data_IF_149684410067
#
_entry.id   IF_149684410067
#
_cell.length_a   1.000
_cell.length_b   1.000
_cell.length_c   1.000
_cell.angle_alpha   90.00
_cell.angle_beta   90.00
_cell.angle_gamma   90.00
#
_symmetry.space_group_name_H-M   'P 1'
#
loop_
_entity.id
_entity.type
_entity.pdbx_description
1 polymer ?
#
# COMPACT_ATOMS: atom_id res chain seq x y z
N UNK A 1 10.24 -15.20 -19.50
CA UNK A 1 9.33 -14.65 -19.92
C UNK A 1 8.03 -16.21 -19.39
N UNK A 2 6.86 -15.89 -18.93
CA UNK A 2 5.97 -16.32 -18.38
C UNK A 2 5.13 -16.31 -19.74
N UNK A 3 4.57 -17.55 -20.35
CA UNK A 3 3.89 -17.86 -21.26
C UNK A 3 1.91 -17.26 -20.84
N UNK A 4 2.12 -16.22 -21.45
CA UNK A 4 0.64 -15.27 -21.08
C UNK A 4 -0.29 -15.94 -21.27
N UNK A 5 -1.61 -16.93 -20.24
CA UNK A 5 -1.96 -17.74 -20.77
C UNK A 5 -3.68 -17.13 -21.70
N UNK A 6 -3.73 -17.40 -23.16
CA UNK A 6 -4.28 -17.21 -23.82
C UNK A 6 -6.29 -16.26 -23.59
N UNK A 7 -6.25 -16.55 -22.91
CA UNK A 7 -7.70 -15.98 -21.92
C UNK A 7 -7.21 -14.58 -21.28
N UNK A 8 -6.31 -15.15 -20.48
CA UNK A 8 -5.98 -13.62 -19.66
C UNK A 8 -5.82 -12.24 -21.03
N UNK A 9 -5.06 -12.88 -22.04
CA UNK A 9 -4.61 -11.66 -22.79
C UNK A 9 -6.27 -11.19 -23.84
N UNK A 10 -6.97 -11.97 -24.15
CA UNK A 10 -7.96 -11.70 -24.82
C UNK A 10 -8.91 -10.67 -23.47
N UNK A 11 -9.14 -11.52 -22.30
CA UNK A 11 -9.95 -10.29 -21.35
C UNK A 11 -8.94 -9.21 -21.08
N UNK A 12 -7.66 -9.10 -20.75
CA UNK A 12 -7.20 -7.84 -20.92
C UNK A 12 -7.02 -6.71 -21.59
N UNK A 13 -7.18 -7.44 -23.31
CA UNK A 13 -7.62 -6.78 -24.37
C UNK A 13 -8.66 -5.87 -24.35
N UNK A 14 -9.84 -6.83 -24.09
CA UNK A 14 -11.12 -6.08 -23.61
C UNK A 14 -11.32 -5.14 -22.55
N UNK A 15 -10.52 -5.39 -21.88
CA UNK A 15 -11.06 -4.79 -20.49
C UNK A 15 -10.36 -3.01 -20.46
N UNK A 16 -9.14 -2.84 -21.40
CA UNK A 16 -8.75 -1.91 -22.03
C UNK A 16 -9.11 -1.08 -22.89
N UNK A 17 -10.04 -2.00 -23.92
CA UNK A 17 -10.54 -1.21 -24.48
C UNK A 17 -12.42 -0.71 -23.52
N UNK A 18 -12.70 -1.32 -23.03
CA UNK A 18 -13.61 -0.77 -22.45
C UNK A 18 -13.33 0.53 -21.09
N UNK A 19 -12.06 0.49 -20.57
CA UNK A 19 -11.43 1.82 -19.78
C UNK A 19 -11.13 2.26 -20.76
N UNK A 20 -10.66 2.59 -22.16
CA UNK A 20 -10.46 3.40 -23.02
C UNK A 20 -11.63 4.25 -23.59
N UNK A 21 -13.22 3.33 -23.55
CA UNK A 21 -13.98 3.67 -23.91
C UNK A 21 -14.79 3.32 -25.21
N UNK A 22 -13.98 2.57 -25.54
CA UNK A 22 -14.42 1.78 -27.31
C UNK A 22 -15.67 1.50 -26.69
N UNK A 23 -15.83 0.18 -26.00
CA UNK A 23 -17.20 -0.39 -25.32
C UNK A 23 -17.56 0.71 -24.00
N UNK A 24 -18.67 1.16 -24.78
CA UNK A 24 -19.48 2.13 -23.35
C UNK A 24 -20.38 1.57 -22.24
N UNK A 25 -20.76 1.56 -21.06
CA UNK A 25 -21.49 1.31 -20.61
C UNK A 25 -22.74 0.78 -20.77
N UNK A 26 -23.74 -0.42 -20.55
CA UNK A 26 -24.73 -0.85 -21.15
C UNK A 26 -24.47 -1.38 -22.32
N UNK A 27 -23.24 -1.02 -23.46
CA UNK A 27 -23.34 -2.03 -24.47
C UNK A 27 -23.04 -3.29 -24.57
N UNK A 28 -23.76 -4.33 -25.50
CA UNK A 28 -23.64 -5.58 -25.44
C UNK A 28 -22.12 -6.05 -26.27
N UNK A 29 -21.29 -6.95 -25.47
CA UNK A 29 -20.14 -7.39 -26.11
C UNK A 29 -20.31 -8.29 -27.25
N UNK A 30 -19.47 -9.04 -27.55
CA UNK A 30 -19.75 -10.19 -29.11
C UNK A 30 -20.14 -11.06 -27.70
N UNK A 31 -20.65 -12.03 -29.03
CA UNK A 31 -21.05 -13.15 -28.37
C UNK A 31 -19.07 -14.31 -28.05
N UNK A 32 -19.59 -15.37 -27.23
CA UNK A 32 -18.25 -15.89 -27.03
C UNK A 32 -17.81 -17.19 -28.40
N UNK A 33 -19.08 -17.32 -28.95
CA UNK A 33 -18.89 -17.30 -30.66
C UNK A 33 -17.71 -16.64 -31.44
N UNK A 34 -18.48 -15.32 -31.36
CA UNK A 34 -17.94 -14.33 -32.13
C UNK A 34 -16.28 -14.29 -31.65
N UNK A 35 -16.16 -14.14 -30.43
CA UNK A 35 -14.40 -14.17 -29.85
C UNK A 35 -13.51 -14.97 -30.23
N UNK A 36 -14.99 -16.31 -30.04
CA UNK A 36 -13.64 -17.87 -30.35
C UNK A 36 -13.34 -17.59 -31.67
N UNK A 37 -14.21 -17.01 -32.37
CA UNK A 37 -13.65 -17.23 -33.99
C UNK A 37 -12.79 -16.22 -34.34
N UNK A 38 -13.15 -14.81 -34.02
CA UNK A 38 -11.96 -13.67 -34.15
C UNK A 38 -10.56 -13.55 -33.57
N UNK A 39 -10.39 -14.75 -32.21
CA UNK A 39 -9.36 -14.81 -31.77
C UNK A 39 -8.48 -16.37 -32.18
N UNK A 40 -9.17 -17.35 -32.88
CA UNK A 40 -8.92 -18.38 -33.08
C UNK A 40 -8.51 -18.95 -31.83
N UNK A 41 -9.47 -19.04 -31.35
CA UNK A 41 -9.21 -19.97 -29.80
C UNK A 41 -10.59 -20.68 -29.71
N UNK A 42 -10.35 -22.08 -28.60
CA UNK A 42 -11.77 -22.57 -28.32
C UNK A 42 -12.74 -21.62 -27.66
N UNK A 43 -13.88 -22.28 -27.57
CA UNK A 43 -15.42 -21.48 -26.92
C UNK A 43 -14.63 -21.51 -25.60
N UNK A 44 -14.08 -22.59 -24.87
CA UNK A 44 -13.87 -22.80 -23.32
C UNK A 44 -12.82 -21.56 -23.25
N UNK A 45 -11.43 -21.53 -23.94
CA UNK A 45 -11.08 -19.92 -23.40
C UNK A 45 -11.58 -18.89 -23.47
N UNK A 46 -12.66 -18.37 -24.94
CA UNK A 46 -13.39 -17.27 -24.79
C UNK A 46 -14.05 -17.17 -23.47
N UNK A 47 -14.87 -18.52 -22.79
CA UNK A 47 -15.61 -18.50 -21.58
C UNK A 47 -14.97 -18.10 -20.55
N UNK A 48 -13.67 -18.46 -20.36
CA UNK A 48 -12.85 -18.02 -19.62
C UNK A 48 -12.42 -16.99 -19.33
N UNK A 49 -12.13 -16.06 -20.48
CA UNK A 49 -11.79 -14.78 -20.63
C UNK A 49 -12.75 -13.34 -20.18
N UNK A 50 -14.34 -14.15 -20.91
CA UNK A 50 -15.43 -13.31 -20.19
C UNK A 50 -15.46 -13.50 -18.95
N UNK A 51 -15.27 -14.79 -17.98
CA UNK A 51 -15.36 -15.14 -16.52
C UNK A 51 -14.75 -14.43 -15.97
N UNK A 52 -13.28 -14.12 -16.59
CA UNK A 52 -12.23 -12.90 -15.65
C UNK A 52 -13.14 -11.72 -15.66
N UNK A 53 -13.29 -11.66 -17.21
CA UNK A 53 -13.97 -10.01 -16.92
C UNK A 53 -15.32 -9.70 -16.22
N UNK A 54 -15.83 -10.19 -16.03
CA UNK A 54 -17.19 -10.55 -15.14
C UNK A 54 -16.79 -10.48 -13.78
N UNK A 55 -15.74 -11.33 -13.67
CA UNK A 55 -15.15 -11.29 -12.06
C UNK A 55 -14.53 -9.95 -11.42
N UNK A 56 -13.90 -9.55 -12.47
CA UNK A 56 -13.28 -8.18 -12.88
C UNK A 56 -14.66 -7.06 -12.54
N UNK A 57 -15.76 -6.75 -12.65
CA UNK A 57 -16.65 -6.01 -12.85
C UNK A 57 -16.95 -5.43 -14.14
N UNK A 58 -15.97 -5.51 -15.04
CA UNK A 58 -16.22 -4.80 -16.52
C UNK A 58 -17.41 -5.38 -16.93
N UNK A 59 -18.12 -6.39 -16.71
CA UNK A 59 -18.93 -7.16 -17.55
C UNK A 59 -19.81 -7.91 -16.79
N UNK A 60 -21.42 -8.10 -17.00
CA UNK A 60 -22.75 -8.72 -16.34
C UNK A 60 -23.17 -9.83 -17.12
N UNK A 61 -23.41 -10.76 -16.91
CA UNK A 61 -24.15 -11.48 -17.84
C UNK A 61 -25.90 -11.47 -17.97
N UNK A 62 -26.37 -10.92 -18.73
CA UNK A 62 -27.86 -11.50 -19.26
C UNK A 62 -28.48 -12.69 -19.78
N UNK A 63 -29.49 -13.51 -18.76
CA UNK A 63 -30.51 -14.14 -19.47
C UNK A 63 -30.99 -14.03 -20.79
N UNK A 64 -30.34 -14.61 -21.91
CA UNK A 64 -31.19 -14.27 -23.49
C UNK A 64 -30.58 -13.48 -23.84
N UNK A 65 -29.85 -12.66 -23.16
CA UNK A 65 -29.19 -11.03 -23.93
C UNK A 65 -27.16 -11.16 -24.11
N UNK A 66 -26.72 -12.00 -23.38
CA UNK A 66 -25.27 -11.99 -23.79
C UNK A 66 -24.61 -11.19 -22.41
N UNK A 67 -23.55 -10.81 -22.74
CA UNK A 67 -23.05 -10.17 -22.28
C UNK A 67 -22.73 -8.31 -22.49
N UNK A 68 -22.81 -7.61 -21.33
CA UNK A 68 -23.13 -6.24 -21.16
C UNK A 68 -21.72 -5.75 -20.64
N UNK A 69 -21.61 -4.62 -21.30
CA UNK A 69 -20.39 -3.44 -20.53
C UNK A 69 -21.09 -3.27 -19.25
N UNK A 70 -20.65 -3.77 -17.93
CA UNK A 70 -20.99 -3.03 -16.40
C UNK A 70 -20.33 -1.48 -16.39
N UNK A 71 -18.77 -1.20 -16.75
CA UNK A 71 -17.71 -0.94 -16.20
C UNK A 71 -18.47 0.20 -16.28
N UNK A 72 -18.08 0.97 -14.32
CA UNK A 72 -18.12 2.96 -14.71
C UNK A 72 -16.97 2.83 -14.16
N UNK A 73 -16.32 3.83 -14.78
CA UNK A 73 -15.26 4.68 -14.62
C UNK A 73 -15.35 5.38 -12.79
N UNK A 74 -15.20 4.78 -11.71
CA UNK A 74 -15.03 5.99 -10.74
C UNK A 74 -14.13 6.92 -10.42
N UNK A 75 -14.39 8.30 -11.44
CA UNK A 75 -13.35 9.18 -11.17
C UNK A 75 -13.58 9.51 -9.43
N UNK A 76 -12.49 9.34 -8.59
CA UNK A 76 -12.43 9.54 -7.38
C UNK A 76 -11.64 11.07 -7.89
N UNK A 77 -12.21 11.96 -7.49
CA UNK A 77 -11.10 13.47 -7.61
C UNK A 77 -10.06 13.08 -6.62
N UNK A 78 -8.95 14.05 -7.14
CA UNK A 78 -7.69 13.82 -6.92
C UNK A 78 -8.09 14.72 -4.90
N UNK A 79 -7.68 14.08 -3.83
CA UNK A 79 -7.50 15.19 -3.04
C UNK A 79 -6.50 16.19 -3.42
N UNK A 80 -7.05 17.70 -2.92
CA UNK A 80 -6.10 18.85 -3.02
C UNK A 80 -5.11 18.85 -2.03
N UNK A 81 -4.30 19.65 -2.57
CA UNK A 81 -2.71 19.58 -1.41
C UNK A 81 -3.40 20.22 0.07
N UNK A 82 -2.78 19.70 1.18
CA UNK A 82 -2.83 19.99 2.15
C UNK A 82 -2.32 21.55 2.24
N UNK A 83 -3.11 22.26 3.48
CA UNK A 83 -2.45 24.00 3.59
C UNK A 83 -2.08 23.44 5.15
N UNK A 84 -1.56 22.52 5.84
CA UNK A 84 -1.58 22.55 7.63
C UNK A 84 -0.70 24.24 7.98
N UNK A 85 -1.19 23.84 9.19
CA UNK A 85 -0.54 25.41 10.26
C UNK A 85 0.79 25.21 9.93
N UNK A 86 1.44 25.96 10.01
CA UNK A 86 2.72 26.76 9.82
C UNK A 86 3.68 26.29 11.43
N UNK A 87 2.49 26.37 12.43
CA UNK A 87 3.11 26.42 14.06
C UNK A 87 3.39 24.77 14.53
N UNK A 88 3.70 24.24 15.12
CA UNK A 88 4.10 23.24 15.82
C UNK A 88 2.90 23.73 17.21
N UNK A 89 1.92 22.22 16.83
CA UNK A 89 0.90 22.40 17.71
C UNK A 89 0.72 20.70 18.67
N UNK A 90 0.56 20.98 19.87
CA UNK A 90 0.02 19.97 20.61
C UNK A 90 -1.14 19.51 20.16
N UNK A 91 -1.91 18.48 18.97
CA UNK A 91 -2.94 18.05 19.00
C UNK A 91 -3.75 17.15 19.76
N UNK A 92 -4.61 17.33 20.39
CA UNK A 92 -5.49 15.99 21.41
C UNK A 92 -5.73 15.84 19.99
N UNK A 93 -5.18 14.70 19.90
CA UNK A 93 -5.63 13.42 19.02
C UNK A 93 -6.07 11.84 19.36
N UNK A 94 -6.31 12.08 20.72
CA UNK A 94 -6.36 11.44 21.76
C UNK A 94 -8.47 10.84 20.99
N UNK A 95 -9.04 11.80 20.97
CA UNK A 95 -10.80 11.44 20.71
C UNK A 95 -11.08 10.93 19.56
N UNK A 96 -10.26 11.50 18.50
CA UNK A 96 -10.53 11.06 16.94
C UNK A 96 -9.89 9.32 17.15
N UNK A 97 -8.99 8.90 18.04
CA UNK A 97 -7.92 7.51 17.66
C UNK A 97 -9.29 6.91 18.33
N UNK A 98 -9.78 7.24 19.59
CA UNK A 98 -10.93 6.51 20.25
C UNK A 98 -12.24 6.30 19.27
N UNK A 99 -12.65 7.41 18.97
CA UNK A 99 -13.80 7.04 17.53
C UNK A 99 -13.07 6.14 16.49
N UNK A 100 -12.10 5.81 15.90
CA UNK A 100 -11.85 5.02 15.07
C UNK A 100 -11.28 3.57 15.70
N UNK A 101 -11.48 3.78 16.73
CA UNK A 101 -11.28 2.45 17.90
C UNK A 101 -12.39 2.01 18.16
N UNK A 102 -13.52 2.95 18.31
CA UNK A 102 -14.79 2.28 19.04
C UNK A 102 -15.68 2.01 17.69
N UNK A 103 -15.01 2.62 16.33
CA UNK A 103 -15.75 1.60 15.09
C UNK A 103 -15.49 0.91 15.09
N UNK A 104 -14.40 -0.24 15.15
CA UNK A 104 -13.99 -1.09 15.03
C UNK A 104 -15.09 -2.39 15.74
N UNK A 105 -15.60 -2.00 17.22
CA UNK A 105 -16.42 -2.69 17.59
C UNK A 105 -17.80 -2.84 17.51
N UNK A 106 -18.15 -2.11 16.07
CA UNK A 106 -19.75 -2.33 15.94
C UNK A 106 -19.27 -3.54 15.17
N UNK A 107 -20.09 -4.79 14.89
CA UNK A 107 -20.05 -5.79 14.14
C UNK A 107 -20.52 -6.14 13.17
N UNK A 108 -21.10 -5.23 12.05
CA UNK A 108 -21.81 -4.81 11.29
C UNK A 108 -21.16 -5.07 9.91
N UNK A 109 -21.05 -6.06 9.46
CA UNK A 109 -20.29 -6.87 8.20
C UNK A 109 -20.54 -5.97 6.87
N UNK A 110 -21.70 -5.30 6.88
CA UNK A 110 -22.09 -4.19 5.77
C UNK A 110 -21.32 -2.88 5.80
N UNK A 111 -20.37 -2.48 6.66
CA UNK A 111 -19.47 -1.60 6.52
C UNK A 111 -17.89 -1.87 6.05
N UNK A 112 -17.65 -1.93 4.84
CA UNK A 112 -16.15 -1.53 4.12
C UNK A 112 -15.45 -0.71 5.10
N UNK A 113 -14.51 -1.31 6.01
CA UNK A 113 -13.58 -0.48 6.82
C UNK A 113 -11.99 0.11 6.53
N UNK A 114 -12.33 0.97 6.03
CA UNK A 114 -10.34 1.33 4.94
C UNK A 114 -9.58 2.27 5.90
N UNK A 115 -10.50 2.38 7.38
CA UNK A 115 -9.31 3.24 8.40
C UNK A 115 -8.20 2.69 8.85
N UNK A 116 -8.55 1.18 8.97
CA UNK A 116 -7.42 0.64 9.73
C UNK A 116 -6.00 0.08 8.67
N UNK A 117 -6.12 -0.31 7.37
CA UNK A 117 -5.22 -0.26 6.22
C UNK A 117 -5.36 -2.08 6.45
N UNK A 118 -6.87 -2.59 7.05
CA UNK A 118 -6.18 -3.91 7.26
C UNK A 118 -6.79 -5.10 5.46
N UNK A 119 -5.99 -5.40 5.00
CA UNK A 119 -6.36 -6.77 4.01
C UNK A 119 -7.18 -7.73 4.45
N UNK A 120 -8.42 -8.02 4.00
CA UNK A 120 -9.17 -9.18 3.88
C UNK A 120 -8.42 -10.24 4.19
N UNK A 121 -8.93 -11.44 4.92
CA UNK A 121 -8.00 -12.39 4.93
C UNK A 121 -7.70 -13.18 3.47
N UNK A 122 -8.76 -13.42 3.11
CA UNK A 122 -8.69 -13.91 1.57
C UNK A 122 -7.53 -13.71 0.68
N UNK A 123 -6.80 -12.59 0.86
CA UNK A 123 -5.92 -11.99 0.12
C UNK A 123 -4.62 -12.10 0.99
N UNK A 124 -4.63 -12.84 2.14
CA UNK A 124 -3.68 -13.47 3.12
C UNK A 124 -3.24 -14.84 2.76
N UNK A 125 -2.13 -15.04 2.70
CA UNK A 125 -1.35 -16.58 2.71
C UNK A 125 -1.55 -17.09 3.36
N UNK A 126 -2.61 -17.49 4.83
CA UNK A 126 -2.73 -17.77 5.50
C UNK A 126 -2.39 -19.23 5.81
N UNK A 127 -2.71 -20.44 4.58
CA UNK A 127 -1.72 -21.76 5.39
C UNK A 127 -0.30 -21.70 4.99
N UNK A 128 0.15 -20.84 3.95
CA UNK A 128 1.13 -20.61 3.84
C UNK A 128 1.98 -20.47 4.89
N UNK A 129 1.37 -19.44 5.97
CA UNK A 129 1.70 -18.85 6.81
C UNK A 129 2.26 -19.85 7.96
N UNK A 130 0.78 -20.02 8.34
CA UNK A 130 0.34 -21.10 9.10
C UNK A 130 1.68 -22.37 9.36
N UNK A 131 2.04 -23.12 7.85
CA UNK A 131 3.04 -23.79 7.96
C UNK A 131 4.52 -23.85 7.91
N UNK A 132 4.80 -22.33 7.34
CA UNK A 132 6.05 -21.87 8.13
C UNK A 132 6.19 -21.74 9.54
N UNK A 133 5.44 -21.10 10.35
CA UNK A 133 5.04 -20.56 11.59
C UNK A 133 5.45 -22.35 12.32
N UNK A 134 4.80 -23.04 12.08
CA UNK A 134 5.23 -24.73 12.55
C UNK A 134 6.32 -25.33 11.95
N UNK A 135 6.83 -25.11 11.02
CA UNK A 135 8.60 -25.39 11.03
C UNK A 135 9.47 -24.31 11.46
N UNK A 136 9.10 -23.13 11.41
CA UNK A 136 9.97 -22.12 12.72
C UNK A 136 10.34 -22.29 13.92
N UNK A 137 9.18 -22.72 14.36
CA UNK A 137 9.23 -23.17 16.03
C UNK A 137 9.21 -24.70 16.16
N UNK A 138 9.93 -25.25 15.20
CA UNK A 138 10.18 -27.20 15.36
C UNK A 138 11.84 -26.78 15.32
N UNK A 139 12.52 -25.70 14.29
CA UNK A 139 14.12 -25.27 14.00
C UNK A 139 14.37 -24.54 15.07
N UNK A 140 13.67 -23.39 16.13
CA UNK A 140 14.16 -22.46 16.69
C UNK A 140 14.21 -22.71 17.81
N UNK A 141 15.78 -22.71 18.50
CA UNK A 141 16.04 -23.34 20.11
C UNK A 141 14.71 -22.92 21.37
N UNK A 142 14.77 -24.25 21.72
CA UNK A 142 13.69 -24.09 22.96
C UNK A 142 12.31 -23.92 22.55
N UNK A 143 11.80 -24.24 20.50
CA UNK A 143 10.24 -24.27 20.00
C UNK A 143 10.36 -22.92 19.92
N UNK A 144 11.05 -21.68 20.09
CA UNK A 144 11.12 -20.25 19.67
C UNK A 144 10.20 -19.62 21.47
N UNK A 145 10.82 -20.29 22.20
CA UNK A 145 10.76 -19.98 23.92
C UNK A 145 12.21 -19.30 24.50
N UNK A 146 13.06 -19.32 23.78
CA UNK A 146 14.48 -18.38 23.95
C UNK A 146 14.12 -17.23 23.66
N UNK A 147 14.99 -16.20 24.21
CA UNK A 147 15.04 -14.97 23.98
C UNK A 147 16.62 -15.14 22.92
N UNK A 148 16.30 -14.18 21.66
CA UNK A 148 17.01 -14.30 20.79
C UNK A 148 18.23 -13.00 20.97
N UNK A 149 18.57 -12.76 19.98
CA UNK A 149 20.12 -11.17 19.69
C UNK A 149 19.06 -10.30 20.14
N UNK A 150 19.78 -9.10 20.59
CA UNK A 150 19.22 -8.20 20.86
C UNK A 150 18.63 -7.25 19.43
N UNK A 151 19.33 -7.32 18.47
CA UNK A 151 19.85 -7.42 16.91
C UNK A 151 17.87 -8.18 16.24
N UNK A 152 17.50 -8.69 17.44
CA UNK A 152 16.98 -10.26 16.54
C UNK A 152 17.47 -10.79 15.80
N UNK A 153 16.86 -12.09 15.62
CA UNK A 153 17.31 -13.08 14.84
C UNK A 153 18.21 -13.03 13.51
N UNK A 154 19.49 -13.49 13.57
CA UNK A 154 20.47 -13.58 12.52
C UNK A 154 20.34 -14.11 11.42
N UNK A 155 19.45 -15.52 11.45
CA UNK A 155 19.03 -15.05 9.63
C UNK A 155 17.86 -15.03 9.27
N UNK A 156 17.19 -13.71 10.13
CA UNK A 156 16.13 -12.67 9.65
C UNK A 156 16.84 -11.62 8.72
N UNK A 157 17.97 -10.89 9.89
CA UNK A 157 18.58 -10.09 9.41
C UNK A 157 19.79 -10.50 7.99
N UNK A 158 19.64 -11.49 8.31
CA UNK A 158 20.58 -12.06 6.86
C UNK A 158 19.98 -11.68 5.68
N UNK A 159 18.58 -12.45 5.59
CA UNK A 159 17.24 -12.71 4.75
C UNK A 159 17.17 -11.14 4.19
N UNK A 160 16.47 -10.40 5.27
CA UNK A 160 16.24 -8.71 5.14
C UNK A 160 17.50 -8.23 4.07
N UNK A 161 18.75 -8.66 4.25
CA UNK A 161 19.97 -7.56 4.30
C UNK A 161 19.92 -8.33 2.62
N UNK A 162 20.04 -9.55 2.22
CA UNK A 162 20.14 -10.20 0.83
C UNK A 162 18.69 -9.53 0.38
N UNK A 163 17.66 -9.18 0.88
CA UNK A 163 15.90 -8.65 -0.03
C UNK A 163 16.55 -6.89 -0.54
N UNK A 164 17.33 -6.48 0.30
CA UNK A 164 17.70 -5.19 0.13
C UNK A 164 18.60 -4.42 -1.19
N UNK A 165 19.58 -6.13 -1.28
CA UNK A 165 20.08 -6.22 -2.36
C UNK A 165 19.66 -5.49 -4.04
N UNK A 166 18.41 -6.11 -3.92
CA UNK A 166 17.57 -5.29 -5.17
C UNK A 166 17.26 -4.14 -5.47
N UNK A 167 17.43 -3.22 -3.87
CA UNK A 167 17.15 -1.50 -4.28
C UNK A 167 18.84 -1.19 -4.22
N UNK A 168 19.78 -2.15 -4.64
CA UNK A 168 21.18 -1.26 -5.23
C UNK A 168 21.64 -1.33 -2.94
N UNK A 169 21.00 -1.84 -2.41
CA UNK A 169 21.73 -1.71 -1.13
C UNK A 169 22.61 -2.51 -0.63
N UNK A 170 23.59 -1.46 0.02
CA UNK A 170 24.79 -2.42 0.45
C UNK A 170 24.70 -3.04 1.99
N UNK A 171 23.59 -2.86 2.65
CA UNK A 171 23.54 -3.28 4.00
C UNK A 171 23.76 -4.95 4.66
N UNK A 172 24.67 -5.33 5.21
CA UNK A 172 24.81 -6.55 6.01
C UNK A 172 24.01 -6.71 6.53
N UNK A 173 23.86 -8.02 7.65
CA UNK A 173 22.94 -8.48 8.68
C UNK A 173 23.19 -7.38 10.02
N UNK A 174 24.28 -6.87 9.92
CA UNK A 174 24.44 -5.80 11.08
C UNK A 174 24.06 -4.26 11.25
N UNK A 175 24.06 -4.41 10.27
CA UNK A 175 23.36 -2.81 9.58
C UNK A 175 21.58 -2.84 10.07
N UNK A 176 21.32 -4.02 10.88
CA UNK A 176 19.70 -4.20 10.59
C UNK A 176 19.30 -4.27 12.03
N UNK A 177 18.15 -4.14 12.62
CA UNK A 177 17.42 -4.71 13.92
C UNK A 177 15.84 -4.57 13.62
N UNK A 178 15.84 -5.40 14.05
CA UNK A 178 14.07 -6.43 13.89
C UNK A 178 13.51 -5.77 15.05
N UNK A 179 12.09 -5.48 14.95
CA UNK A 179 11.22 -4.52 15.53
C UNK A 179 9.95 -5.16 15.79
N UNK A 180 9.13 -5.03 17.02
CA UNK A 180 7.76 -5.35 16.76
C UNK A 180 6.75 -4.43 15.98
N UNK A 181 7.01 -4.64 14.66
CA UNK A 181 6.39 -3.35 13.74
C UNK A 181 7.13 -2.28 13.83
N UNK A 182 6.32 -1.00 12.73
CA UNK A 182 6.81 -0.15 11.98
C UNK A 182 6.59 1.09 13.28
N UNK A 183 5.68 0.76 14.08
CA UNK A 183 5.73 1.95 15.72
C UNK A 183 6.61 1.88 16.41
N UNK A 184 7.02 0.63 16.70
CA UNK A 184 7.81 -0.13 17.01
C UNK A 184 9.48 0.28 16.91
N UNK A 185 9.62 0.86 15.56
CA UNK A 185 10.85 0.71 14.89
C UNK A 185 11.03 2.49 15.12
N UNK A 186 10.16 3.23 14.49
CA UNK A 186 9.78 5.14 15.10
C UNK A 186 9.70 4.74 16.36
N UNK A 187 9.33 4.63 17.23
CA UNK A 187 9.33 4.86 18.93
C UNK A 187 10.83 5.02 18.89
N UNK A 188 11.87 3.63 18.38
CA UNK A 188 12.91 3.05 18.81
C UNK A 188 14.10 4.53 18.39
N UNK A 189 13.98 4.82 17.09
CA UNK A 189 14.55 5.70 16.23
C UNK A 189 14.24 7.24 17.29
N UNK A 190 13.08 7.60 17.06
CA UNK A 190 12.84 9.17 17.49
C UNK A 190 13.49 8.95 18.95
N UNK A 191 13.58 8.02 19.84
CA UNK A 191 14.24 8.17 21.47
C UNK A 191 15.46 8.36 21.46
N UNK A 192 16.22 8.16 20.31
CA UNK A 192 17.72 8.18 20.41
C UNK A 192 18.20 9.64 19.94
N UNK A 193 17.18 10.33 18.95
CA UNK A 193 17.57 11.51 18.07
C UNK A 193 16.94 12.71 18.55
N UNK A 194 15.90 12.56 19.24
CA UNK A 194 14.67 13.74 19.96
C UNK A 194 14.42 13.56 21.98
N UNK A 195 14.74 14.62 21.91
CA UNK A 195 14.49 15.06 22.96
C UNK A 195 12.81 15.44 23.54
N UNK A 196 11.94 14.99 25.05
CA UNK A 196 10.92 16.07 24.86
C UNK A 196 10.72 17.53 24.68
N UNK A 197 9.65 17.96 23.98
CA UNK A 197 9.72 19.04 23.46
C UNK A 197 10.30 19.63 22.23
N UNK A 198 11.08 18.59 21.88
CA UNK A 198 11.53 18.91 20.56
C UNK A 198 10.34 18.72 19.34
N UNK A 199 10.98 19.13 18.36
CA UNK A 199 9.71 19.56 17.06
C UNK A 199 10.56 18.53 15.66
N UNK A 200 9.17 17.89 15.44
CA UNK A 200 9.48 16.77 14.04
C UNK A 200 8.64 17.51 13.00
N UNK A 201 9.33 17.22 11.84
CA UNK A 201 8.41 17.56 10.33
C UNK A 201 7.54 15.92 9.77
N UNK A 202 6.23 15.85 9.82
CA UNK A 202 5.43 14.78 9.52
C UNK A 202 5.02 15.18 8.07
N UNK A 203 4.36 14.26 7.05
CA UNK A 203 3.94 14.51 6.01
C UNK A 203 2.27 14.87 6.51
N UNK A 204 1.40 15.10 5.57
CA UNK A 204 0.05 15.93 6.00
C UNK A 204 -0.75 15.78 4.56
N UNK A 205 -2.05 14.84 4.51
CA UNK A 205 -2.01 13.77 5.89
C UNK A 205 -0.87 12.77 6.30
N UNK A 206 -0.52 12.27 7.68
CA UNK A 206 -0.08 11.22 8.18
C UNK A 206 -1.24 9.84 8.57
N UNK A 207 -0.36 8.94 8.42
CA UNK A 207 -1.22 8.00 9.54
C UNK A 207 -1.34 8.09 11.19
N UNK A 208 -2.49 8.55 11.40
CA UNK A 208 -2.80 9.14 12.93
C UNK A 208 -1.79 8.22 13.75
N UNK A 209 -1.90 7.26 13.93
CA UNK A 209 -0.24 6.51 14.63
C UNK A 209 0.79 6.83 15.03
N UNK A 210 1.06 7.75 13.62
CA UNK A 210 2.24 9.06 13.73
C UNK A 210 2.45 10.41 14.99
N UNK A 211 1.30 10.62 14.61
CA UNK A 211 0.34 11.85 15.94
C UNK A 211 0.97 11.45 16.68
N UNK A 212 0.27 9.95 17.23
CA UNK A 212 -0.09 9.85 18.37
C UNK A 212 1.36 9.15 19.15
N UNK A 213 1.93 8.53 18.66
CA UNK A 213 3.39 8.20 18.97
C UNK A 213 4.15 9.74 19.55
N UNK A 214 4.39 10.49 18.73
CA UNK A 214 5.19 11.65 18.88
C UNK A 214 4.27 12.45 20.06
N UNK A 215 3.23 12.45 20.02
CA UNK A 215 2.17 12.98 20.99
C UNK A 215 2.95 12.14 22.70
N UNK A 216 2.67 11.22 22.19
CA UNK A 216 3.04 10.24 23.92
C UNK A 216 4.76 10.32 24.24
N UNK A 217 5.71 10.49 23.28
CA UNK A 217 7.10 10.82 23.74
C UNK A 217 7.10 12.38 23.96
N UNK A 218 6.09 13.22 24.09
CA UNK A 218 5.93 14.97 23.95
C UNK A 218 6.69 15.87 22.92
N UNK A 219 6.54 14.95 21.56
CA UNK A 219 7.19 16.24 20.85
C UNK A 219 6.40 16.50 20.02
N UNK A 220 6.64 17.68 19.50
CA UNK A 220 5.77 18.91 18.85
C UNK A 220 5.85 18.36 17.29
N UNK A 221 4.55 18.91 16.51
CA UNK A 221 4.40 18.22 15.29
C UNK A 221 4.43 19.42 14.72
N UNK A 222 5.20 19.27 13.29
CA UNK A 222 5.08 20.49 12.10
C UNK A 222 4.48 19.47 10.94
N UNK A 223 3.64 20.25 10.33
CA UNK A 223 2.68 19.03 9.41
C UNK A 223 3.39 20.02 8.13
N UNK A 224 4.11 19.15 6.99
CA UNK A 224 4.33 19.62 5.96
C UNK A 224 3.21 19.55 4.69
N UNK A 225 3.03 20.54 4.16
CA UNK A 225 2.34 20.58 3.02
C UNK A 225 2.56 18.87 1.71
N UNK A 226 1.66 18.83 1.20
CA UNK A 226 2.11 17.70 0.96
C UNK A 226 1.35 17.11 -0.52
N UNK A 227 1.25 17.24 -1.81
CA UNK A 227 0.38 17.17 -2.92
C UNK A 227 0.13 15.36 -2.76
N UNK A 228 -0.99 15.26 -3.26
CA UNK A 228 -1.30 13.53 -3.59
C UNK A 228 -0.80 13.09 -4.64
N UNK A 229 -0.31 13.77 -5.22
CA UNK A 229 0.16 13.27 -6.83
C UNK A 229 2.01 13.40 -6.39
N UNK A 230 2.34 14.48 -6.25
CA UNK A 230 3.84 14.81 -6.55
C UNK A 230 4.88 14.67 -4.44
N UNK A 231 3.80 14.49 -3.48
CA UNK A 231 4.62 14.72 -2.51
C UNK A 231 4.55 15.58 -1.90
N UNK A 232 6.08 15.65 -0.85
CA UNK A 232 6.29 16.98 -0.22
C UNK A 232 6.48 18.05 -1.21
N UNK A 233 6.49 19.17 -0.78
CA UNK A 233 7.16 20.45 -1.13
C UNK A 233 8.38 20.66 -0.73
N UNK A 234 9.63 20.15 -1.26
CA UNK A 234 10.98 20.32 -0.83
C UNK A 234 11.50 22.28 -0.27
N UNK A 235 10.41 22.83 -1.01
CA UNK A 235 10.96 24.16 -0.35
C UNK A 235 10.20 24.63 0.65
N UNK A 236 9.33 23.95 0.91
CA UNK A 236 8.26 24.60 2.57
C UNK A 236 9.65 23.51 3.54
N UNK A 237 9.96 22.42 3.08
CA UNK A 237 10.92 20.93 4.05
C UNK A 237 12.29 22.35 4.25
N UNK A 238 12.78 22.93 3.40
CA UNK A 238 13.80 23.72 3.48
C UNK A 238 13.10 25.08 4.47
N UNK A 239 12.43 25.08 4.74
CA UNK A 239 12.52 27.03 5.59
C UNK A 239 11.92 26.12 7.01
N UNK A 240 11.84 25.11 7.05
CA UNK A 240 11.43 24.44 8.74
C UNK A 240 12.64 23.48 9.29
N UNK A 241 13.99 23.12 8.33
CA UNK A 241 14.56 22.37 9.18
C UNK A 241 15.55 23.48 10.20
N UNK A 242 15.74 24.28 10.19
CA UNK A 242 16.17 24.92 11.15
C UNK A 242 15.09 25.00 12.70
N UNK A 243 14.09 24.43 12.64
CA UNK A 243 13.18 24.37 13.20
C UNK A 243 12.51 22.58 13.93
N UNK A 244 13.23 22.08 13.27
CA UNK A 244 12.61 20.45 13.47
C UNK A 244 14.14 19.68 13.73
N UNK A 245 14.10 19.03 14.75
CA UNK A 245 14.94 17.97 14.92
C UNK A 245 15.45 16.64 14.01
N UNK A 246 13.92 16.21 13.39
CA UNK A 246 13.50 14.99 12.40
C UNK A 246 12.77 15.47 11.38
N UNK A 247 12.50 14.90 10.44
CA UNK A 247 11.60 14.82 9.53
C UNK A 247 11.16 13.15 9.17
N UNK A 248 9.70 13.25 9.14
CA UNK A 248 9.11 11.44 9.02
C UNK A 248 8.42 11.24 7.65
N UNK A 249 9.06 10.76 6.99
CA UNK A 249 8.40 10.86 5.45
C UNK A 249 8.47 9.04 5.15
N UNK A 250 7.58 9.06 4.28
CA UNK A 250 6.90 7.95 3.93
C UNK A 250 7.26 7.77 2.31
N UNK A 251 7.88 7.22 2.20
CA UNK A 251 8.50 7.14 0.44
C UNK A 251 7.87 6.47 -0.34
N UNK A 252 7.59 5.42 -0.18
CA UNK A 252 6.47 4.14 -0.70
C UNK A 252 5.47 3.90 -0.56
N UNK A 253 3.70 3.89 -0.85
CA UNK A 253 3.03 4.06 -0.43
C UNK A 253 2.16 4.51 0.29
N UNK A 254 2.58 5.75 0.68
CA UNK A 254 2.38 6.68 2.12
C UNK A 254 0.84 6.81 2.04
N UNK A 255 0.40 6.24 3.81
CA UNK A 255 -0.26 6.07 4.14
C UNK A 255 -0.34 7.59 4.52
N UNK A 256 -2.28 7.52 4.35
CA UNK A 256 -2.97 7.41 3.56
C UNK A 256 -2.84 7.85 2.29
N UNK A 257 -2.07 8.53 1.34
CA UNK A 257 -2.56 8.86 0.29
C UNK A 257 -2.50 8.26 -0.83
N UNK A 258 -1.51 6.84 -0.63
CA UNK A 258 -0.90 5.68 -1.20
C UNK A 258 0.11 6.30 -2.28
N UNK A 259 0.76 7.12 -2.55
CA UNK A 259 1.71 7.91 -3.12
C UNK A 259 3.22 7.40 -2.77
N UNK A 260 3.73 7.12 -4.03
CA UNK A 260 5.30 6.98 -4.53
C UNK A 260 6.59 7.80 -4.43
N UNK A 261 7.56 8.46 -4.18
CA UNK A 261 8.29 9.30 -4.49
C UNK A 261 9.19 8.97 -5.31
N UNK A 262 9.47 7.36 -5.74
CA UNK A 262 9.99 6.96 -6.44
C UNK A 262 9.87 7.06 -7.63
N UNK A 263 8.99 6.88 -7.88
CA UNK A 263 7.54 7.03 -9.01
C UNK A 263 7.42 8.20 -9.88
N UNK A 264 7.69 9.54 -8.55
CA UNK A 264 7.62 11.07 -9.16
C UNK A 264 8.66 11.63 -9.70
N UNK A 265 9.78 10.99 -8.84
CA UNK A 265 11.20 11.23 -8.63
C UNK A 265 12.39 11.13 -10.82
N UNK A 266 11.64 9.64 -10.81
CA UNK A 266 12.46 9.05 -12.04
C UNK A 266 11.57 9.17 -13.25
N UNK A 267 10.48 10.14 -13.56
CA UNK A 267 9.84 9.39 -15.15
C UNK A 267 11.05 9.34 -16.09
N UNK A 268 12.28 10.53 -15.74
CA UNK A 268 12.93 11.00 -16.61
C UNK A 268 14.61 10.01 -16.82
N UNK A 269 14.70 8.97 -16.18
CA UNK A 269 15.90 8.38 -15.89
C UNK A 269 15.73 7.16 -17.38
N UNK A 270 14.17 7.24 -17.35
CA UNK A 270 14.13 5.64 -17.97
C UNK A 270 13.97 6.00 -19.80
N UNK A 271 14.37 7.51 -20.85
CA UNK A 271 14.22 7.38 -21.79
C UNK A 271 15.25 8.15 -22.27
N UNK A 272 16.58 7.42 -21.94
CA UNK A 272 17.56 8.01 -22.11
C UNK A 272 18.99 6.37 -22.03
N UNK A 273 18.19 5.53 -23.22
CA UNK A 273 18.91 4.24 -23.34
C UNK A 273 18.61 3.35 -24.38
N UNK A 274 18.71 3.78 -25.39
CA UNK A 274 18.42 2.92 -27.10
C UNK A 274 19.96 2.33 -27.52
#
# INVERSE_FOLDING_TARGET
>A
MKKEILYQEIARTIACQIKKGVWKAGEKLPSLRTISNENGVSLNTAIQAYYELEKDGFIISRPKSGYIVNYKPIRLSVPATTQPSVKPESKEVIDLIADVYSSLEIGDKSITRFSLGMPEDILLPIAKLNKELIRAMQTLPGNGTRYDETQGNMRLRKSIARFTYSWKGNLTEDDIVTTAGVTNAVALALSVITKVGDTIAVESPVYFGMLQLANSMGLRILELPTNPVTGIDPDALKKVLPQIKACLLISNFNNPLGLSLIHISEPTRRRGIS
#
